data_IF_765418760007
#
_entry.id   IF_765418760007
#
_cell.length_a   1.000
_cell.length_b   1.000
_cell.length_c   1.000
_cell.angle_alpha   90.00
_cell.angle_beta   90.00
_cell.angle_gamma   90.00
#
_symmetry.space_group_name_H-M   'P 1'
#
loop_
_entity.id
_entity.type
_entity.pdbx_description
1 polymer ?
#
# COMPACT_ATOMS: atom_id res chain seq x y z
N UNK A 1 6.12 -2.55 22.78
CA UNK A 1 5.70 -1.60 22.19
C UNK A 1 4.53 -1.76 20.83
N UNK A 2 5.15 -2.63 19.70
CA UNK A 2 4.22 -3.11 18.60
C UNK A 2 2.99 -3.19 18.94
N UNK A 3 2.73 -4.20 19.03
CA UNK A 3 0.98 -4.49 19.91
C UNK A 3 0.07 -3.16 20.29
N UNK A 4 0.57 -2.34 21.22
CA UNK A 4 0.16 -1.18 21.42
C UNK A 4 -0.31 -0.27 20.45
N UNK A 5 0.88 -0.51 19.47
CA UNK A 5 1.02 1.18 18.81
C UNK A 5 0.75 1.19 17.56
N UNK A 6 0.13 -0.52 16.64
CA UNK A 6 0.23 -1.54 15.73
C UNK A 6 -0.52 -1.03 15.26
N UNK A 7 -2.04 -0.97 15.87
CA UNK A 7 -3.92 -0.10 15.43
C UNK A 7 -3.22 0.76 15.51
N UNK A 8 -2.26 1.71 15.45
CA UNK A 8 -2.66 3.32 15.44
C UNK A 8 -1.45 3.86 14.32
N UNK A 9 -1.06 2.58 13.34
CA UNK A 9 -0.79 3.23 12.05
C UNK A 9 1.12 3.05 12.20
N UNK A 10 1.42 2.75 13.97
CA UNK A 10 3.00 2.23 13.76
C UNK A 10 3.48 1.32 12.93
N UNK A 11 4.36 1.02 12.66
CA UNK A 11 5.44 0.23 11.90
C UNK A 11 6.69 -0.42 12.59
N UNK A 12 6.74 -1.23 13.30
CA UNK A 12 7.98 -1.75 13.51
C UNK A 12 9.21 -2.22 13.09
N UNK A 13 10.04 -2.43 12.73
CA UNK A 13 11.14 -3.12 11.84
C UNK A 13 12.34 -3.64 13.30
N UNK A 14 12.63 -4.31 13.34
CA UNK A 14 13.68 -5.36 13.83
C UNK A 14 14.65 -5.18 12.71
N UNK A 15 16.12 -4.59 13.61
CA UNK A 15 16.96 -4.35 12.30
C UNK A 15 18.34 -4.96 13.43
N UNK A 16 18.89 -6.50 12.96
CA UNK A 16 19.88 -7.05 12.66
C UNK A 16 21.03 -6.82 12.17
N UNK A 17 22.33 -6.61 13.44
CA UNK A 17 23.33 -6.20 13.26
C UNK A 17 24.61 -6.61 13.69
N UNK A 18 23.92 -7.83 14.62
CA UNK A 18 25.34 -8.52 15.55
C UNK A 18 25.97 -9.57 14.42
N UNK A 19 25.31 -9.84 13.02
CA UNK A 19 25.42 -10.74 12.34
C UNK A 19 25.68 -12.46 12.42
N UNK A 20 24.74 -12.30 13.33
CA UNK A 20 23.77 -13.88 13.49
C UNK A 20 23.27 -14.50 12.42
N UNK A 21 23.60 -15.75 12.54
CA UNK A 21 22.40 -16.84 11.80
C UNK A 21 21.42 -16.82 11.38
N UNK A 22 20.82 -17.06 10.45
CA UNK A 22 19.17 -16.90 10.16
C UNK A 22 18.56 -18.04 11.01
N UNK A 23 18.94 -19.05 11.08
CA UNK A 23 18.34 -20.03 12.00
C UNK A 23 18.08 -19.57 13.24
N UNK A 24 18.85 -19.01 14.04
CA UNK A 24 18.80 -18.50 15.31
C UNK A 24 18.15 -17.16 15.47
N UNK A 25 17.93 -16.34 14.39
CA UNK A 25 17.42 -15.21 14.33
C UNK A 25 16.08 -15.51 14.44
N UNK A 26 15.49 -16.62 13.79
CA UNK A 26 14.32 -17.46 13.74
C UNK A 26 13.76 -18.07 14.51
N UNK A 27 14.57 -19.30 15.55
CA UNK A 27 14.41 -19.60 16.63
C UNK A 27 14.26 -18.44 17.56
N UNK A 28 14.96 -17.17 18.00
CA UNK A 28 14.57 -16.12 18.76
C UNK A 28 12.80 -15.33 18.01
N UNK A 29 12.47 -15.47 17.29
CA UNK A 29 11.38 -14.60 16.63
C UNK A 29 10.22 -15.64 17.21
N UNK A 30 10.42 -17.03 17.11
CA UNK A 30 9.43 -18.04 17.29
C UNK A 30 9.28 -17.68 18.58
N UNK A 31 10.29 -17.97 19.74
CA UNK A 31 10.06 -18.17 20.75
C UNK A 31 9.78 -17.02 21.44
N UNK A 32 9.67 -15.79 20.73
CA UNK A 32 9.54 -14.16 21.89
C UNK A 32 7.81 -14.16 20.83
N UNK A 33 7.84 -14.86 19.65
CA UNK A 33 6.18 -14.33 18.67
C UNK A 33 6.77 -13.18 18.65
N UNK A 34 7.90 -12.90 18.01
CA UNK A 34 8.17 -11.97 17.43
C UNK A 34 7.18 -11.00 16.21
N UNK A 35 5.90 -10.52 15.69
CA UNK A 35 5.18 -10.11 14.93
C UNK A 35 5.28 -9.03 14.32
N UNK A 36 6.46 -8.46 14.45
CA UNK A 36 7.11 -7.61 13.23
C UNK A 36 8.35 -7.97 12.50
N UNK A 37 8.50 -7.29 11.13
CA UNK A 37 9.32 -7.60 10.38
C UNK A 37 10.98 -7.54 10.91
N UNK A 38 11.54 -8.81 10.64
CA UNK A 38 13.32 -8.57 10.92
C UNK A 38 13.72 -8.41 9.53
N UNK A 39 15.16 -7.62 9.88
CA UNK A 39 15.87 -7.60 8.52
C UNK A 39 17.68 -7.61 8.89
N UNK A 40 18.06 -8.09 8.28
CA UNK A 40 19.73 -8.74 8.44
C UNK A 40 19.92 -7.23 7.14
N UNK A 41 21.37 -6.62 8.26
CA UNK A 41 22.43 -5.79 7.55
C UNK A 41 21.61 -4.74 7.38
N UNK A 42 21.43 -3.78 7.51
CA UNK A 42 20.51 -2.60 7.38
C UNK A 42 21.82 -1.69 7.69
N UNK A 43 21.71 -0.93 6.92
CA UNK A 43 22.73 0.61 6.57
C UNK A 43 21.59 1.77 7.04
N UNK A 44 21.31 1.94 8.49
CA UNK A 44 20.92 3.01 9.03
C UNK A 44 21.47 4.23 9.34
N UNK A 45 20.85 5.89 9.83
CA UNK A 45 21.37 6.46 10.34
C UNK A 45 22.23 6.29 11.54
N UNK A 46 23.21 6.59 11.50
CA UNK A 46 24.50 6.41 12.57
C UNK A 46 24.08 5.74 13.81
N UNK A 47 23.44 4.45 13.67
CA UNK A 47 22.83 3.58 15.17
C UNK A 47 23.86 3.55 15.77
N UNK A 48 24.11 3.90 16.78
CA UNK A 48 25.56 4.03 17.86
C UNK A 48 26.03 2.44 18.20
N UNK A 49 27.09 2.13 18.53
CA UNK A 49 27.77 0.79 18.77
C UNK A 49 26.73 0.30 20.08
N UNK A 50 25.84 0.77 20.28
CA UNK A 50 25.45 0.67 21.93
C UNK A 50 24.13 -0.34 21.61
N UNK A 51 24.02 -1.67 21.63
CA UNK A 51 22.58 -2.42 21.67
C UNK A 51 22.08 -2.69 22.95
N UNK A 52 20.41 -2.46 23.22
CA UNK A 52 19.75 -1.91 22.18
C UNK A 52 19.92 -0.25 21.51
N UNK A 53 19.57 -0.42 20.23
CA UNK A 53 19.04 1.23 19.73
C UNK A 53 18.02 0.99 19.02
N UNK A 54 17.57 2.54 18.79
CA UNK A 54 16.34 2.02 18.50
C UNK A 54 16.37 4.05 16.88
N UNK A 55 15.70 3.93 16.00
CA UNK A 55 15.37 5.19 15.45
C UNK A 55 14.04 5.38 15.52
N UNK A 56 13.15 6.37 15.03
CA UNK A 56 12.04 6.79 14.86
C UNK A 56 12.06 7.66 14.06
N UNK A 57 11.31 7.28 13.50
CA UNK A 57 10.63 8.65 11.88
C UNK A 57 8.98 8.78 12.35
N UNK A 58 8.70 9.90 12.28
CA UNK A 58 7.44 10.44 12.19
C UNK A 58 6.92 10.22 10.75
N UNK A 59 5.43 10.30 10.69
CA UNK A 59 4.63 10.10 9.41
C UNK A 59 5.17 10.91 7.84
N UNK A 60 6.52 11.95 8.05
CA UNK A 60 6.35 12.63 7.42
C UNK A 60 8.09 12.21 6.84
N UNK A 61 8.59 11.24 7.43
CA UNK A 61 9.73 10.93 7.27
C UNK A 61 11.11 11.26 7.90
N UNK A 62 10.48 12.64 8.55
CA UNK A 62 11.89 13.01 9.83
C UNK A 62 12.36 12.20 10.86
N UNK A 63 13.53 11.52 11.35
CA UNK A 63 13.98 11.21 12.40
C UNK A 63 13.64 12.28 13.70
N UNK A 64 12.63 11.72 14.20
CA UNK A 64 12.28 12.22 15.28
C UNK A 64 13.18 11.64 16.66
N UNK A 65 13.65 10.58 16.78
CA UNK A 65 14.55 10.24 17.71
C UNK A 65 15.56 9.33 17.52
N UNK A 66 16.82 9.21 17.92
CA UNK A 66 17.99 8.10 18.29
C UNK A 66 18.35 7.80 19.48
N UNK A 67 18.26 6.70 19.87
CA UNK A 67 19.15 6.42 21.00
C UNK A 67 18.44 4.90 21.65
N UNK A 68 18.90 4.93 23.06
CA UNK A 68 18.24 3.89 23.38
C UNK A 68 16.82 3.83 23.64
N UNK A 69 15.96 2.46 23.47
CA UNK A 69 14.42 2.09 22.98
C UNK A 69 14.15 2.76 24.55
N UNK A 70 14.05 3.01 25.53
CA UNK A 70 13.76 2.96 26.92
C UNK A 70 13.33 4.84 26.95
N UNK A 71 14.08 5.07 26.41
CA UNK A 71 13.64 7.00 26.08
C UNK A 71 12.68 7.32 25.20
N UNK A 72 12.26 6.06 24.04
CA UNK A 72 11.67 6.21 22.70
C UNK A 72 9.98 6.77 23.03
N UNK A 73 9.69 5.78 24.12
CA UNK A 73 8.24 5.83 24.20
C UNK A 73 7.40 7.00 24.51
N UNK A 74 8.52 8.38 25.17
CA UNK A 74 7.73 9.66 24.95
C UNK A 74 7.60 10.38 23.41
N UNK A 75 8.93 10.08 22.98
CA UNK A 75 8.75 10.69 21.23
C UNK A 75 7.66 10.39 20.76
N UNK A 76 7.33 8.64 20.71
CA UNK A 76 6.79 7.62 19.61
C UNK A 76 5.01 8.36 20.18
N UNK A 77 4.92 8.38 21.43
CA UNK A 77 3.42 9.09 21.98
C UNK A 77 3.32 10.29 21.22
N UNK A 78 4.16 11.17 21.02
CA UNK A 78 4.15 12.76 20.60
C UNK A 78 3.81 12.61 18.87
N UNK A 79 4.93 11.66 18.28
CA UNK A 79 4.43 11.35 16.58
C UNK A 79 3.25 11.09 16.87
N UNK A 80 2.80 10.02 17.08
CA UNK A 80 1.47 9.47 16.67
C UNK A 80 0.31 10.22 17.36
N UNK A 81 0.38 11.10 18.06
CA UNK A 81 -0.88 12.18 17.94
C UNK A 81 -0.84 13.45 17.33
N UNK A 82 0.18 13.71 16.21
CA UNK A 82 0.46 14.43 15.29
C UNK A 82 -0.68 13.85 13.90
N UNK A 83 -0.65 12.21 13.98
CA UNK A 83 -1.03 11.82 12.82
C UNK A 83 -3.10 11.35 12.78
N UNK A 84 -3.36 12.70 14.10
CA UNK A 84 -5.27 12.72 14.17
C UNK A 84 -5.15 13.54 13.31
N UNK A 85 -6.03 12.66 12.69
CA UNK A 85 -7.54 12.97 11.88
C UNK A 85 -7.55 14.08 10.83
N UNK A 86 -6.58 14.42 9.65
CA UNK A 86 -7.46 14.65 8.48
C UNK A 86 -8.28 13.66 7.26
N UNK A 87 -9.33 13.30 7.09
CA UNK A 87 -9.70 13.15 6.03
C UNK A 87 -8.97 12.48 5.05
N UNK A 88 -7.93 11.56 4.96
CA UNK A 88 -7.69 11.14 4.00
C UNK A 88 -8.33 10.73 2.64
N UNK A 89 -8.76 11.64 1.77
CA UNK A 89 -9.16 11.16 0.44
C UNK A 89 -7.55 11.35 -0.11
N UNK A 90 -6.81 9.86 -0.12
CA UNK A 90 -5.93 9.13 -1.10
C UNK A 90 -5.21 8.43 -0.25
N UNK A 91 -5.94 6.83 -0.35
CA UNK A 91 -5.34 5.74 0.23
C UNK A 91 -4.45 5.69 -0.84
N UNK A 92 -2.88 6.14 -0.67
CA UNK A 92 -1.81 5.02 -0.96
C UNK A 92 -1.48 4.23 -0.43
N UNK A 93 -2.55 3.06 -0.49
CA UNK A 93 -1.80 1.97 0.54
C UNK A 93 -1.00 1.21 -0.56
N UNK A 94 0.18 1.10 0.23
CA UNK A 94 1.20 0.49 -0.76
C UNK A 94 1.00 -1.07 -1.28
N UNK A 95 0.14 -1.56 -0.41
CA UNK A 95 -0.51 -3.01 -0.48
C UNK A 95 -1.77 -3.16 -0.82
N UNK A 96 -2.77 -1.99 -1.48
CA UNK A 96 -3.67 -1.87 -1.88
C UNK A 96 -3.96 -2.49 -3.24
N UNK A 97 -4.08 -3.69 -4.00
CA UNK A 97 -4.28 -4.20 -5.15
C UNK A 97 -5.25 -2.69 -5.68
N UNK A 98 -4.87 -1.80 -6.71
CA UNK A 98 -5.32 -0.60 -7.30
C UNK A 98 -6.82 -1.10 -7.68
N UNK A 99 -7.72 -0.71 -6.76
CA UNK A 99 -9.15 -1.02 -8.13
C UNK A 99 -9.47 0.03 -8.87
N UNK A 100 -9.30 -1.46 -10.19
CA UNK A 100 -9.30 -0.61 -10.85
C UNK A 100 -11.36 -0.23 -11.73
N UNK A 101 -10.92 1.11 -12.14
CA UNK A 101 -12.63 1.06 -12.88
C UNK A 101 -12.96 0.26 -13.78
N UNK A 102 -11.80 -0.57 -14.92
CA UNK A 102 -11.57 -1.22 -15.91
C UNK A 102 -10.90 -1.66 -15.57
N UNK A 103 -10.81 -3.49 -15.77
CA UNK A 103 -9.84 -4.35 -15.74
C UNK A 103 -9.20 -4.03 -16.96
N UNK A 104 -8.19 -5.02 -16.94
CA UNK A 104 -6.90 -4.93 -18.14
C UNK A 104 -7.95 -4.99 -19.59
N UNK A 105 -7.79 -4.66 -20.24
CA UNK A 105 -8.29 -4.89 -21.80
C UNK A 105 -7.69 -4.27 -22.65
N UNK A 106 -7.47 -4.53 -24.15
CA UNK A 106 -7.04 -4.19 -25.13
C UNK A 106 -8.50 -2.82 -25.96
N UNK A 107 -7.36 -2.41 -25.52
CA UNK A 107 -8.33 -1.00 -26.13
C UNK A 107 -7.10 -0.28 -27.46
N UNK A 108 -8.51 0.01 -28.76
CA UNK A 108 -8.01 0.28 -29.81
C UNK A 108 -8.24 2.05 -30.05
N UNK A 109 -6.76 2.41 -30.82
CA UNK A 109 -6.79 3.99 -30.79
C UNK A 109 -8.02 3.78 -32.25
N UNK A 110 -7.75 5.59 -32.38
CA UNK A 110 -8.20 5.81 -33.71
C UNK A 110 -7.58 5.80 -34.65
N UNK A 111 -6.19 5.45 -34.44
CA UNK A 111 -5.08 5.10 -35.51
C UNK A 111 -5.24 3.45 -36.13
N UNK A 112 -6.23 2.84 -35.10
CA UNK A 112 -6.16 1.23 -35.33
C UNK A 112 -5.13 0.45 -34.49
N UNK A 113 -4.27 0.82 -33.66
CA UNK A 113 -3.10 0.69 -32.61
C UNK A 113 -4.28 -0.04 -31.57
N UNK A 114 -3.62 -0.97 -31.19
CA UNK A 114 -4.27 -2.14 -30.17
C UNK A 114 -3.41 -1.50 -29.08
N UNK A 115 -3.83 -0.96 -27.55
CA UNK A 115 -3.26 -0.92 -26.20
C UNK A 115 -3.85 -1.59 -24.90
N UNK A 116 -3.05 -2.83 -24.54
CA UNK A 116 -3.31 -3.45 -23.38
C UNK A 116 -3.43 -3.00 -22.03
N UNK A 117 -3.87 -2.45 -21.57
CA UNK A 117 -4.36 -1.57 -20.13
C UNK A 117 -5.19 -1.70 -19.23
N UNK A 118 -5.33 -1.30 -18.00
CA UNK A 118 -6.59 -1.33 -16.91
C UNK A 118 -6.75 0.02 -17.01
N UNK A 119 -8.16 0.63 -17.06
CA UNK A 119 -8.48 2.03 -16.52
C UNK A 119 -8.59 1.95 -14.99
N UNK A 120 -7.47 2.65 -14.91
CA UNK A 120 -7.63 3.21 -12.74
C UNK A 120 -9.00 4.27 -12.14
N UNK A 121 -8.46 5.89 -13.33
CA UNK A 121 -9.25 6.53 -12.93
C UNK A 121 -9.89 7.67 -13.81
N UNK A 122 -10.44 8.45 -14.30
CA UNK A 122 -10.76 8.85 -15.58
C UNK A 122 -11.03 10.58 -14.76
N UNK A 123 -10.25 11.52 -15.41
CA UNK A 123 -10.44 12.87 -14.98
C UNK A 123 -10.64 13.98 -16.12
N UNK A 124 -12.06 14.21 -16.34
CA UNK A 124 -12.65 14.21 -17.61
C UNK A 124 -12.61 13.71 -18.71
N UNK A 125 -11.67 14.52 -19.60
CA UNK A 125 -11.61 13.72 -20.72
C UNK A 125 -10.03 12.81 -20.86
N UNK A 126 -9.66 12.78 -19.78
CA UNK A 126 -8.13 12.22 -19.82
C UNK A 126 -8.56 11.05 -18.74
N UNK A 127 -8.10 9.68 -19.18
CA UNK A 127 -8.06 8.26 -18.55
C UNK A 127 -6.41 8.22 -17.65
N UNK A 128 -6.42 7.97 -16.64
CA UNK A 128 -5.22 7.36 -16.09
C UNK A 128 -5.09 6.04 -16.57
N UNK A 129 -4.42 5.25 -17.05
CA UNK A 129 -4.31 4.20 -17.62
C UNK A 129 -2.91 3.46 -16.87
N UNK A 130 -3.49 1.67 -16.71
CA UNK A 130 -1.93 1.51 -16.20
C UNK A 130 -1.44 -0.20 -16.93
N UNK A 131 -0.58 0.00 -17.42
CA UNK A 131 -0.10 -1.43 -17.98
C UNK A 131 0.03 -2.83 -17.67
N UNK A 132 -0.02 -3.45 -17.85
CA UNK A 132 0.73 -4.87 -17.11
C UNK A 132 1.76 -4.94 -16.51
N UNK A 133 2.73 -4.05 -17.30
CA UNK A 133 4.24 -4.15 -16.36
C UNK A 133 3.88 -2.98 -14.99
N UNK A 134 2.72 -2.49 -14.95
CA UNK A 134 2.75 -1.46 -13.61
C UNK A 134 3.23 -0.02 -13.85
N UNK A 135 3.66 0.20 -15.07
CA UNK A 135 3.47 2.01 -15.22
C UNK A 135 2.18 2.25 -15.63
N UNK A 136 1.86 3.56 -15.24
CA UNK A 136 0.38 4.44 -14.95
C UNK A 136 0.48 5.19 -16.22
N UNK A 137 -0.11 5.71 -17.27
CA UNK A 137 0.02 6.80 -18.13
C UNK A 137 -1.41 7.30 -18.17
N UNK A 138 -1.53 8.68 -18.58
CA UNK A 138 -2.49 9.45 -18.60
C UNK A 138 -3.07 9.31 -20.62
N UNK A 139 -4.05 9.24 -20.58
CA UNK A 139 -4.48 8.59 -22.03
C UNK A 139 -5.64 9.99 -22.42
N UNK A 140 -6.21 10.29 -23.52
CA UNK A 140 -7.28 10.96 -23.83
C UNK A 140 -8.47 9.81 -24.23
N UNK A 141 -9.49 9.83 -23.63
CA UNK A 141 -10.12 9.50 -24.24
C UNK A 141 -10.94 9.39 -25.75
N UNK A 142 -10.59 10.58 -25.55
CA UNK A 142 -11.91 10.94 -27.25
C UNK A 142 -10.70 10.60 -28.47
N UNK A 143 -9.20 9.89 -28.02
CA UNK A 143 -8.19 9.06 -29.12
C UNK A 143 -8.23 7.43 -29.41
N UNK A 144 -9.62 6.96 -28.65
CA UNK A 144 -9.64 5.94 -28.71
C UNK A 144 -11.21 5.67 -29.50
N UNK A 145 -11.56 4.25 -29.32
CA UNK A 145 -12.83 4.02 -30.76
C UNK A 145 -14.00 4.10 -30.14
N UNK A 146 -14.72 4.67 -30.49
CA UNK A 146 -16.16 4.95 -30.25
C UNK A 146 -16.59 4.15 -29.44
N UNK A 147 -16.60 2.85 -29.53
CA UNK A 147 -17.20 1.58 -28.94
C UNK A 147 -16.63 1.66 -27.54
N UNK A 148 -15.21 2.14 -27.39
CA UNK A 148 -14.31 1.96 -26.07
C UNK A 148 -14.71 3.01 -25.33
N UNK A 149 -14.82 4.30 -25.95
CA UNK A 149 -15.04 5.41 -25.67
C UNK A 149 -16.65 5.32 -25.00
N UNK A 150 -17.55 4.61 -25.23
CA UNK A 150 -18.96 4.88 -24.64
C UNK A 150 -18.69 3.80 -23.30
N UNK A 151 -17.55 2.98 -23.75
CA UNK A 151 -17.45 1.80 -22.53
C UNK A 151 -17.08 2.58 -21.21
N UNK A 152 -15.98 3.20 -20.95
CA UNK A 152 -15.57 4.18 -19.83
C UNK A 152 -16.24 5.36 -19.67
N UNK A 153 -17.26 5.87 -20.62
CA UNK A 153 -18.14 6.91 -19.93
C UNK A 153 -19.79 5.91 -19.42
N UNK A 154 -19.93 5.02 -19.88
CA UNK A 154 -20.79 4.06 -18.89
C UNK A 154 -20.63 3.62 -17.89
N UNK A 155 -18.99 3.22 -17.46
CA UNK A 155 -18.61 2.49 -16.44
C UNK A 155 -17.91 3.41 -15.49
N UNK A 156 -17.73 5.21 -15.54
CA UNK A 156 -17.24 6.53 -14.79
C UNK A 156 -18.61 7.01 -14.52
N UNK A 157 -19.86 7.08 -15.58
CA UNK A 157 -21.11 7.17 -14.80
C UNK A 157 -21.99 6.49 -13.52
N UNK A 158 -21.78 5.36 -13.83
CA UNK A 158 -22.51 4.12 -13.06
C UNK A 158 -21.72 3.62 -11.90
N UNK A 159 -20.77 4.69 -11.08
CA UNK A 159 -20.41 4.05 -9.48
C UNK A 159 -20.94 5.06 -8.33
N UNK A 160 -22.26 5.36 -8.64
CA UNK A 160 -23.11 5.16 -7.44
C UNK A 160 -24.37 4.45 -7.26
N UNK A 161 -24.70 3.08 -6.71
CA UNK A 161 -25.67 2.68 -7.01
C UNK A 161 -25.56 0.76 -7.53
N UNK A 162 -25.83 0.37 -7.08
CA UNK A 162 -25.98 -1.27 -7.64
C UNK A 162 -24.73 -2.13 -7.70
N UNK A 163 -24.70 -3.36 -7.10
CA UNK A 163 -25.10 -4.43 -6.09
C UNK A 163 -24.25 -5.33 -5.77
N UNK A 164 -24.46 -5.92 -4.58
CA UNK A 164 -24.96 -6.40 -3.33
C UNK A 164 -25.87 -7.45 -3.92
N UNK A 165 -25.81 -7.98 -4.94
CA UNK A 165 -26.14 -10.03 -5.17
C UNK A 165 -25.07 -10.71 -5.68
N UNK A 166 -24.80 -11.72 -5.49
CA UNK A 166 -24.62 -12.91 -5.45
C UNK A 166 -25.36 -14.12 -4.54
N UNK A 167 -26.60 -14.10 -4.41
CA UNK A 167 -27.00 -15.46 -3.42
C UNK A 167 -27.58 -16.54 -5.01
N UNK A 168 -27.65 -17.95 -4.38
CA UNK A 168 -28.02 -18.84 -5.47
C UNK A 168 -26.53 -19.22 -5.91
N UNK A 169 -26.55 -20.60 -6.32
CA UNK A 169 -27.28 -21.73 -5.82
C UNK A 169 -26.35 -23.24 -5.20
N UNK A 170 -26.31 -24.23 -4.45
CA UNK A 170 -27.03 -25.34 -5.29
C UNK A 170 -27.13 -26.26 -3.83
N UNK A 171 -28.44 -26.84 -3.99
CA UNK A 171 -29.27 -28.10 -3.23
C UNK A 171 -28.33 -29.08 -4.00
N UNK A 172 -28.51 -29.91 -2.91
CA UNK A 172 -27.74 -31.20 -2.87
C UNK A 172 -28.32 -31.60 -1.61
N UNK A 173 -29.66 -32.34 -2.08
CA UNK A 173 -30.28 -33.66 -0.76
C UNK A 173 -29.38 -34.45 -1.18
N UNK A 174 -29.13 -35.11 0.06
CA UNK A 174 -29.64 -36.70 -0.06
C UNK A 174 -29.18 -37.30 2.03
#
# INVERSE_FOLDING_TARGET
MDKKYSKKGMVLIGAEVQGSAEDKINEIIDEHKVQFTVTKGIIGPNLSNSIPHMAVFAANGDLVFNGHPNNAEKVIKTALKDVKEEPSTTESSLFAKPKYLINERIWTNTEGKTLKAALISMEGQVGKFRFSNGRTFNYDITKLSADDQSLIKEKSGKESEDEGTEELDDRFQF
#
